data_IF_173377164767
#
_entry.id   IF_173377164767
#
_cell.length_a   1.000
_cell.length_b   1.000
_cell.length_c   1.000
_cell.angle_alpha   90.00
_cell.angle_beta   90.00
_cell.angle_gamma   90.00
#
_symmetry.space_group_name_H-M   'P 1'
#
loop_
_entity.id
_entity.type
_entity.pdbx_description
1 polymer ?
#
# COMPACT_ATOMS: atom_id res chain seq x y z
N UNK A 1 17.78 -6.44 15.71
CA UNK A 1 16.71 -7.00 15.00
C UNK A 1 16.83 -5.02 14.50
N UNK A 2 16.40 -5.37 13.17
CA UNK A 2 16.51 -3.98 12.63
C UNK A 2 14.39 -3.29 12.86
N UNK A 3 14.34 -2.23 12.70
CA UNK A 3 13.02 -1.84 12.70
C UNK A 3 12.86 -0.73 12.13
N UNK A 4 11.65 -0.32 11.32
CA UNK A 4 11.00 0.78 10.29
C UNK A 4 11.22 1.87 11.26
N UNK A 5 11.87 3.43 10.84
CA UNK A 5 11.28 4.14 11.20
C UNK A 5 10.16 4.52 11.72
N UNK A 6 9.58 5.55 12.80
CA UNK A 6 8.12 6.12 12.49
C UNK A 6 7.32 6.48 11.60
N UNK A 7 8.59 7.08 10.76
CA UNK A 7 7.97 7.54 9.50
C UNK A 7 8.34 6.56 8.14
N UNK A 8 8.70 5.91 8.24
CA UNK A 8 8.27 4.74 7.46
C UNK A 8 7.38 3.79 7.96
N UNK A 9 6.85 3.71 8.88
CA UNK A 9 5.81 3.13 9.27
C UNK A 9 4.19 4.03 9.24
N UNK A 10 4.39 5.20 9.08
CA UNK A 10 3.42 6.40 8.59
C UNK A 10 3.14 6.20 7.09
N UNK A 11 3.97 5.89 6.47
CA UNK A 11 3.74 5.62 4.89
C UNK A 11 3.40 4.97 4.08
N UNK A 12 3.83 3.67 5.07
CA UNK A 12 3.23 2.10 5.00
C UNK A 12 1.82 2.44 4.99
N UNK A 13 1.36 2.77 6.25
CA UNK A 13 -0.04 3.18 6.57
C UNK A 13 -1.09 4.43 5.71
N UNK A 14 -0.19 5.14 5.39
CA UNK A 14 -0.94 6.17 4.82
C UNK A 14 -1.33 5.56 3.27
N UNK A 15 -0.42 4.88 2.36
CA UNK A 15 -0.71 3.86 1.26
C UNK A 15 -1.87 2.90 1.41
N UNK A 16 -1.42 2.35 2.33
CA UNK A 16 -2.52 1.26 2.66
C UNK A 16 -3.92 1.64 3.15
N UNK A 17 -3.76 3.22 3.50
CA UNK A 17 -5.46 3.54 3.26
C UNK A 17 -5.77 4.31 2.06
N UNK A 18 -4.73 5.21 1.36
CA UNK A 18 -5.32 5.40 0.54
C UNK A 18 -5.93 3.92 -0.89
N UNK A 19 -5.25 2.92 -0.47
CA UNK A 19 -5.63 1.84 -1.40
C UNK A 19 -7.46 1.67 -0.74
N UNK A 20 -7.22 1.22 0.59
CA UNK A 20 -8.29 1.19 1.38
C UNK A 20 -9.95 1.86 0.76
N UNK A 21 -9.34 3.57 0.84
CA UNK A 21 -10.31 4.58 0.28
C UNK A 21 -10.73 4.48 -1.20
N UNK A 22 -9.56 4.39 -1.60
CA UNK A 22 -9.76 3.88 -3.21
C UNK A 22 -10.77 2.53 -3.67
N UNK A 23 -10.63 1.69 -2.90
CA UNK A 23 -12.02 0.65 -2.73
C UNK A 23 -13.41 0.90 -2.74
N UNK A 24 -13.24 1.60 -1.51
CA UNK A 24 -14.46 2.35 -1.66
C UNK A 24 -15.32 3.28 -2.12
N UNK A 25 -14.51 3.17 -3.11
CA UNK A 25 -14.67 4.65 -3.83
C UNK A 25 -14.94 4.21 -5.46
N UNK A 26 -14.50 2.97 -5.82
CA UNK A 26 -14.72 2.26 -6.92
C UNK A 26 -15.91 1.34 -6.88
N UNK A 27 -15.96 0.63 -5.21
CA UNK A 27 -16.58 -0.40 -5.76
C UNK A 27 -18.46 0.35 -5.70
N UNK A 28 -19.31 -0.45 -5.97
CA UNK A 28 -20.82 0.05 -6.06
C UNK A 28 -21.05 0.56 -4.42
N UNK A 29 -22.14 1.36 -3.97
CA UNK A 29 -22.24 2.47 -3.14
C UNK A 29 -22.99 1.37 -2.18
N UNK A 30 -23.55 0.26 -2.58
CA UNK A 30 -23.89 -1.20 -1.90
C UNK A 30 -23.27 -2.14 -1.76
N UNK A 31 -21.80 -1.94 -1.72
CA UNK A 31 -20.89 -2.93 -1.29
C UNK A 31 -19.58 -2.08 -0.73
N UNK A 32 -19.95 -1.41 0.51
CA UNK A 32 -18.65 -1.02 1.17
C UNK A 32 -17.84 -2.83 1.81
N UNK A 33 -16.57 -2.51 2.01
CA UNK A 33 -15.45 -3.76 2.53
C UNK A 33 -15.55 -3.60 3.56
N UNK A 34 -15.40 -4.00 4.39
CA UNK A 34 -14.06 -3.81 5.93
C UNK A 34 -13.24 -3.69 5.17
N UNK A 35 -11.91 -3.13 6.33
CA UNK A 35 -10.50 -3.32 6.21
C UNK A 35 -10.08 -4.44 5.48
N UNK A 36 -9.26 -5.47 4.90
CA UNK A 36 -8.72 -6.76 4.64
C UNK A 36 -7.28 -6.35 4.01
N UNK A 37 -6.58 -6.49 4.81
CA UNK A 37 -5.22 -6.39 4.80
C UNK A 37 -4.82 -7.24 3.23
N UNK A 38 -5.85 -8.56 3.05
CA UNK A 38 -4.79 -9.77 2.21
C UNK A 38 -5.15 -8.78 0.91
N UNK A 39 -6.46 -8.02 0.66
CA UNK A 39 -6.73 -7.37 -0.51
C UNK A 39 -6.38 -5.98 -0.88
N UNK A 40 -6.04 -5.29 0.03
CA UNK A 40 -5.09 -4.12 0.49
C UNK A 40 -3.42 -4.13 0.04
N UNK A 41 -2.94 -5.51 0.09
CA UNK A 41 -1.82 -6.25 -0.05
C UNK A 41 -1.95 -6.35 -1.59
N UNK A 42 -2.55 -7.31 -1.93
CA UNK A 42 -2.68 -7.59 -3.27
C UNK A 42 -2.81 -6.43 -4.48
N UNK A 43 -3.44 -5.51 -4.07
CA UNK A 43 -3.36 -4.11 -4.83
C UNK A 43 -2.36 -2.97 -4.56
N UNK A 44 -1.99 -2.90 -3.32
CA UNK A 44 -0.61 -2.55 -3.29
C UNK A 44 0.46 -2.85 -4.32
N UNK A 45 0.78 -4.56 -4.28
CA UNK A 45 1.89 -5.07 -5.15
C UNK A 45 1.10 -4.67 -6.55
N UNK A 46 -0.24 -4.45 -6.73
CA UNK A 46 -0.15 -4.38 -8.89
C UNK A 46 0.11 -3.15 -9.08
N UNK A 47 0.05 -1.90 -7.68
CA UNK A 47 0.18 -0.51 -8.09
C UNK A 47 2.11 -0.49 -8.18
N UNK A 48 2.27 -1.59 -6.94
CA UNK A 48 3.96 -1.17 -6.61
C UNK A 48 4.47 -1.59 -7.98
N UNK A 49 4.13 -2.87 -8.95
CA UNK A 49 4.48 -3.25 -10.53
C UNK A 49 4.24 -2.14 -11.09
N UNK A 50 3.89 -1.33 -11.53
CA UNK A 50 3.42 -0.01 -12.32
C UNK A 50 3.97 1.04 -12.10
N UNK A 51 4.35 1.28 -10.81
CA UNK A 51 5.37 2.38 -10.37
C UNK A 51 6.95 1.43 -10.17
N UNK A 52 7.06 0.94 -9.86
CA UNK A 52 8.38 0.55 -8.83
C UNK A 52 8.95 -0.34 -10.30
N UNK A 53 8.58 -1.49 -11.10
CA UNK A 53 9.03 -2.01 -12.20
C UNK A 53 9.35 -0.78 -13.60
N UNK A 54 8.24 0.01 -13.79
CA UNK A 54 8.62 1.59 -14.09
C UNK A 54 9.72 2.26 -14.46
N UNK A 55 10.61 2.04 -13.25
CA UNK A 55 11.15 2.68 -12.26
C UNK A 55 11.27 4.21 -12.10
N UNK A 56 9.89 4.89 -11.66
CA UNK A 56 9.15 5.72 -11.64
C UNK A 56 9.73 6.10 -10.03
N UNK A 57 9.92 5.23 -8.99
CA UNK A 57 10.63 5.50 -7.47
C UNK A 57 11.02 3.61 -7.62
N UNK A 58 11.93 3.83 -6.44
CA UNK A 58 12.01 3.04 -5.80
C UNK A 58 10.81 2.70 -4.99
N UNK A 59 11.84 0.64 -4.43
CA UNK A 59 10.55 0.13 -3.60
C UNK A 59 10.78 1.11 -2.46
N UNK A 60 11.94 0.80 -1.79
CA UNK A 60 11.92 1.82 -0.55
C UNK A 60 11.28 3.33 -0.38
N UNK A 61 11.22 3.98 -1.40
CA UNK A 61 10.01 4.91 -1.39
C UNK A 61 8.71 4.85 -1.64
N UNK A 62 8.32 3.66 -2.50
CA UNK A 62 7.16 3.55 -2.19
C UNK A 62 6.74 2.67 -1.19
N UNK A 63 6.72 1.74 -0.64
CA UNK A 63 6.74 1.01 0.56
C UNK A 63 7.89 0.48 1.15
N UNK A 64 8.18 0.92 2.38
CA UNK A 64 9.60 1.05 3.03
C UNK A 64 9.19 -0.29 3.36
N UNK A 65 10.60 -1.09 4.00
CA UNK A 65 10.65 -2.54 4.04
C UNK A 65 12.08 -2.84 4.97
N UNK A 66 11.93 -4.36 6.21
CA UNK A 66 13.01 -3.89 6.47
C UNK A 66 13.85 -4.96 5.22
N UNK A 67 14.86 -4.47 5.32
CA UNK A 67 15.81 -5.62 4.41
C UNK A 67 16.40 -6.53 4.89
N UNK A 68 16.20 -7.99 4.95
CA UNK A 68 16.63 -9.35 5.37
C UNK A 68 17.75 -9.20 5.00
#
# INVERSE_FOLDING_TARGET
MSKLTKQQINQQDFLDNQIFELLQRILPPSKQIDWDIEIIGAIRDAIGEQIVNKKIMSEMEFYPYLKT
#
